data_IF_191083358187
#
_entry.id   IF_191083358187
#
_cell.length_a   1.000
_cell.length_b   1.000
_cell.length_c   1.000
_cell.angle_alpha   90.00
_cell.angle_beta   90.00
_cell.angle_gamma   90.00
#
_symmetry.space_group_name_H-M   'P 1'
#
loop_
_entity.id
_entity.type
_entity.pdbx_description
1 polymer ?
#
# COMPACT_ATOMS: atom_id res chain seq x y z
N UNK A 1 44.64 17.59 19.62
CA UNK A 1 45.00 16.58 21.04
C UNK A 1 44.24 16.67 21.07
N UNK A 2 42.85 15.37 21.59
CA UNK A 2 42.70 14.22 21.02
C UNK A 2 40.83 13.57 20.85
N UNK A 3 39.98 13.62 19.78
CA UNK A 3 40.06 12.36 19.08
C UNK A 3 39.44 11.37 20.01
N UNK A 4 38.20 11.24 19.69
CA UNK A 4 37.44 10.01 20.70
C UNK A 4 38.32 8.34 20.61
N UNK A 5 37.66 7.44 21.21
CA UNK A 5 37.17 6.56 20.66
C UNK A 5 35.59 5.66 21.01
N UNK A 6 34.97 4.92 20.09
CA UNK A 6 33.37 4.32 20.00
C UNK A 6 32.89 3.52 20.84
N UNK A 7 32.22 3.96 21.07
CA UNK A 7 31.24 2.66 21.30
C UNK A 7 30.02 1.89 20.98
N UNK A 8 30.27 0.92 20.52
CA UNK A 8 29.92 -0.13 19.24
C UNK A 8 29.06 -0.72 20.64
N UNK A 9 27.97 -1.15 19.98
CA UNK A 9 27.16 -2.57 20.29
C UNK A 9 26.18 -2.06 21.31
N UNK A 10 24.65 -2.14 21.23
CA UNK A 10 23.59 -2.92 21.93
C UNK A 10 22.49 -2.58 21.34
N UNK A 11 22.07 -3.26 20.16
CA UNK A 11 20.64 -2.97 19.48
C UNK A 11 20.26 -4.29 19.29
N UNK A 12 20.33 -5.44 19.87
CA UNK A 12 19.98 -6.91 19.35
C UNK A 12 19.01 -7.12 20.49
N UNK A 13 19.25 -6.74 21.45
CA UNK A 13 18.51 -7.62 22.90
C UNK A 13 17.11 -6.96 23.13
N UNK A 14 16.25 -5.99 21.96
CA UNK A 14 14.92 -5.24 22.44
C UNK A 14 14.12 -6.17 20.81
N UNK A 15 14.67 -7.05 20.10
CA UNK A 15 14.20 -7.48 19.02
C UNK A 15 13.61 -8.53 19.93
N UNK A 16 13.86 -9.70 20.54
CA UNK A 16 13.20 -10.82 20.91
C UNK A 16 11.81 -10.76 22.36
N UNK A 17 12.16 -9.58 23.01
CA UNK A 17 10.94 -9.31 24.43
C UNK A 17 9.74 -9.09 23.78
N UNK A 18 9.48 -8.41 22.63
CA UNK A 18 8.35 -7.81 21.89
C UNK A 18 7.64 -8.75 21.21
N UNK A 19 8.30 -9.63 20.49
CA UNK A 19 7.49 -11.28 20.13
C UNK A 19 7.05 -11.62 21.07
N UNK A 20 7.64 -12.62 22.29
CA UNK A 20 7.07 -13.24 23.33
C UNK A 20 5.90 -12.15 23.78
N UNK A 21 5.89 -11.12 24.32
CA UNK A 21 4.63 -10.52 24.38
C UNK A 21 3.18 -10.71 23.99
N UNK A 22 3.30 -10.53 22.59
CA UNK A 22 2.53 -10.69 21.93
C UNK A 22 2.05 -11.99 21.35
N UNK A 23 2.91 -13.00 21.44
CA UNK A 23 2.21 -14.33 21.66
C UNK A 23 1.81 -14.88 22.68
N UNK A 24 1.96 -14.11 23.98
CA UNK A 24 1.12 -14.47 25.22
C UNK A 24 -0.16 -14.11 24.92
N UNK A 25 -0.61 -12.85 24.21
CA UNK A 25 -1.96 -12.28 24.37
C UNK A 25 -2.98 -13.31 23.46
N UNK A 26 -2.30 -13.93 22.37
CA UNK A 26 -3.46 -14.69 21.53
C UNK A 26 -3.73 -15.68 21.97
N UNK A 27 -3.20 -16.53 23.20
CA UNK A 27 -3.29 -17.99 23.72
C UNK A 27 -4.54 -17.33 24.58
N UNK A 28 -4.44 -16.32 25.38
CA UNK A 28 -5.60 -15.78 26.26
C UNK A 28 -7.03 -15.99 25.90
N UNK A 29 -7.37 -15.41 24.08
CA UNK A 29 -8.70 -15.35 23.58
C UNK A 29 -9.68 -16.48 23.12
N UNK A 30 -8.59 -18.08 23.38
CA UNK A 30 -9.31 -18.91 22.52
C UNK A 30 -9.62 -20.04 23.56
N UNK A 31 -9.81 -19.92 24.62
CA UNK A 31 -10.58 -20.85 25.61
C UNK A 31 -11.71 -20.08 26.06
N UNK A 32 -12.71 -20.00 25.11
CA UNK A 32 -14.04 -19.77 25.94
C UNK A 32 -14.85 -21.64 26.22
N UNK A 33 -14.78 -21.78 27.27
CA UNK A 33 -15.54 -23.26 27.34
C UNK A 33 -16.77 -23.54 27.03
N UNK A 34 -16.77 -24.37 25.74
CA UNK A 34 -18.11 -24.97 25.14
C UNK A 34 -18.56 -25.51 26.33
N UNK A 35 -19.87 -25.62 26.94
CA UNK A 35 -20.44 -26.33 27.36
C UNK A 35 -21.10 -26.19 28.54
N UNK A 36 -20.36 -24.41 29.40
CA UNK A 36 -20.66 -24.34 30.81
C UNK A 36 -22.12 -23.52 30.09
N UNK A 37 -23.28 -23.89 30.54
CA UNK A 37 -24.86 -23.26 31.05
C UNK A 37 -24.54 -21.80 30.89
N UNK A 38 -24.82 -21.39 30.14
CA UNK A 38 -24.44 -19.92 29.88
C UNK A 38 -25.31 -19.17 31.43
N UNK A 39 -24.73 -18.14 32.03
CA UNK A 39 -25.36 -17.78 33.33
C UNK A 39 -27.06 -17.71 32.72
N UNK A 40 -27.29 -16.91 32.32
CA UNK A 40 -28.55 -16.97 31.65
C UNK A 40 -29.37 -18.48 31.28
N UNK A 41 -29.22 -19.56 31.24
CA UNK A 41 -29.66 -20.69 31.02
C UNK A 41 -29.35 -21.67 31.89
N UNK A 42 -28.63 -20.90 33.22
CA UNK A 42 -29.01 -21.67 34.95
C UNK A 42 -29.99 -20.51 35.21
N UNK A 43 -30.14 -19.07 35.42
CA UNK A 43 -31.51 -18.44 35.47
C UNK A 43 -32.88 -19.06 34.63
N UNK A 44 -32.58 -19.24 33.40
CA UNK A 44 -33.79 -20.04 32.91
C UNK A 44 -34.12 -21.54 33.88
N UNK A 45 -33.16 -22.15 34.05
CA UNK A 45 -33.53 -23.45 34.55
C UNK A 45 -34.24 -23.38 35.98
N UNK A 46 -33.21 -21.87 37.09
CA UNK A 46 -33.51 -21.85 38.16
C UNK A 46 -35.23 -20.80 38.18
N UNK A 47 -35.66 -20.42 37.20
CA UNK A 47 -36.76 -19.78 37.39
C UNK A 47 -38.21 -20.80 36.53
N UNK A 48 -37.90 -22.16 35.78
CA UNK A 48 -39.15 -23.63 35.52
C UNK A 48 -39.04 -23.58 37.02
N UNK A 49 -37.68 -24.28 37.70
CA UNK A 49 -37.44 -24.91 39.02
C UNK A 49 -38.53 -24.13 39.87
N UNK A 50 -38.42 -22.75 40.16
CA UNK A 50 -39.02 -22.17 41.60
C UNK A 50 -40.84 -22.15 40.67
N UNK A 51 -41.06 -21.77 39.75
CA UNK A 51 -42.11 -21.65 39.87
C UNK A 51 -42.53 -23.24 39.43
N UNK A 52 -42.50 -23.94 39.12
CA UNK A 52 -42.81 -25.46 39.39
C UNK A 52 -43.11 -25.56 40.78
N UNK A 53 -42.18 -25.48 42.25
CA UNK A 53 -42.55 -25.27 43.17
C UNK A 53 -43.60 -24.47 43.49
N UNK A 54 -43.60 -23.11 42.98
CA UNK A 54 -44.90 -22.28 43.41
C UNK A 54 -46.43 -23.04 43.01
N UNK A 55 -46.27 -23.76 41.62
CA UNK A 55 -47.51 -24.52 41.56
C UNK A 55 -47.55 -25.18 42.32
N UNK A 56 -46.26 -26.41 42.85
CA UNK A 56 -46.88 -27.28 43.91
C UNK A 56 -47.19 -26.72 45.19
N UNK A 57 -46.89 -26.10 45.74
CA UNK A 57 -47.51 -25.26 46.87
C UNK A 57 -48.56 -24.95 46.74
N UNK A 58 -49.26 -24.68 45.63
CA UNK A 58 -50.31 -23.93 45.72
C UNK A 58 -51.33 -24.99 45.42
N UNK A 59 -50.73 -25.89 45.18
CA UNK A 59 -51.58 -27.50 44.45
C UNK A 59 -51.48 -27.73 46.08
N UNK A 60 -50.86 -28.03 46.79
CA UNK A 60 -51.07 -28.55 47.80
C UNK A 60 -51.81 -27.90 49.11
N UNK A 61 -51.42 -26.44 49.20
CA UNK A 61 -52.25 -25.33 50.05
C UNK A 61 -53.86 -25.71 49.56
N UNK A 62 -54.42 -25.82 48.18
CA UNK A 62 -55.97 -26.40 47.56
C UNK A 62 -56.22 -27.25 48.18
N UNK A 63 -55.17 -28.16 48.16
CA UNK A 63 -55.70 -29.73 48.88
C UNK A 63 -55.68 -29.68 50.29
N UNK A 64 -54.92 -28.84 51.00
CA UNK A 64 -55.50 -28.33 52.42
C UNK A 64 -56.31 -28.15 52.76
N UNK A 65 -56.87 -27.23 51.96
CA UNK A 65 -58.03 -26.35 52.27
C UNK A 65 -59.61 -26.88 51.96
N UNK A 66 -58.95 -27.75 50.96
CA UNK A 66 -60.09 -29.22 50.22
C UNK A 66 -60.64 -30.25 50.98
N UNK A 67 -58.85 -30.42 51.90
CA UNK A 67 -59.23 -31.74 52.86
C UNK A 67 -59.50 -31.28 54.45
N UNK A 68 -59.69 -30.25 54.61
CA UNK A 68 -60.30 -29.23 56.08
C UNK A 68 -61.19 -30.22 56.80
N UNK A 69 -61.42 -31.24 57.05
CA UNK A 69 -62.01 -32.52 57.53
C UNK A 69 -61.24 -34.02 57.77
N UNK A 70 -60.21 -34.41 57.75
CA UNK A 70 -59.86 -35.28 57.26
C UNK A 70 -58.39 -35.80 57.33
N UNK A 71 -57.80 -34.89 57.64
CA UNK A 71 -56.09 -35.78 57.75
C UNK A 71 -55.28 -34.90 58.45
N UNK A 72 -55.64 -35.54 60.21
CA UNK A 72 -54.17 -34.97 61.03
C UNK A 72 -53.58 -36.05 60.85
N UNK A 73 -52.46 -36.11 60.22
CA UNK A 73 -51.12 -37.21 59.64
C UNK A 73 -50.36 -36.63 58.99
N UNK A 74 -50.63 -36.05 58.13
CA UNK A 74 -49.38 -35.89 56.68
C UNK A 74 -48.62 -34.28 56.42
N UNK A 75 -48.98 -33.32 56.88
CA UNK A 75 -47.89 -32.15 56.60
C UNK A 75 -47.93 -31.43 57.73
N UNK A 76 -46.28 -31.19 58.34
CA UNK A 76 -46.20 -30.06 59.61
C UNK A 76 -46.21 -28.40 59.60
N UNK A 77 -46.47 -28.49 58.30
CA UNK A 77 -46.31 -26.87 58.01
C UNK A 77 -48.21 -26.31 58.08
N UNK A 78 -47.86 -25.03 58.70
CA UNK A 78 -48.98 -24.10 59.02
C UNK A 78 -49.81 -23.92 58.00
N UNK A 79 -50.63 -23.31 57.53
CA UNK A 79 -51.55 -22.48 56.67
C UNK A 79 -50.57 -21.19 56.34
N UNK A 80 -49.91 -20.61 57.74
CA UNK A 80 -49.20 -19.48 57.86
C UNK A 80 -47.80 -19.67 56.97
N UNK A 81 -47.03 -20.43 57.07
CA UNK A 81 -45.44 -21.08 56.60
C UNK A 81 -45.99 -21.02 55.56
N UNK A 82 -46.97 -21.60 54.83
CA UNK A 82 -46.94 -21.66 53.09
C UNK A 82 -47.51 -20.37 52.73
N UNK A 83 -48.35 -19.61 53.13
CA UNK A 83 -48.35 -18.46 52.77
C UNK A 83 -47.02 -17.51 52.65
N UNK A 84 -46.47 -17.51 53.50
CA UNK A 84 -44.46 -16.87 53.90
C UNK A 84 -43.77 -17.19 52.44
N UNK A 85 -43.92 -18.98 52.43
CA UNK A 85 -43.05 -20.06 51.49
C UNK A 85 -43.71 -18.95 49.60
N UNK A 86 -44.88 -19.01 50.08
CA UNK A 86 -45.51 -17.83 48.79
C UNK A 86 -45.34 -16.51 48.48
N UNK A 87 -45.05 -15.76 49.72
CA UNK A 87 -44.73 -14.46 49.52
C UNK A 87 -43.15 -14.42 48.70
N UNK A 88 -42.43 -15.53 49.64
CA UNK A 88 -40.77 -15.45 49.22
C UNK A 88 -41.17 -15.47 48.09
N UNK A 89 -41.49 -17.03 47.54
CA UNK A 89 -41.40 -17.20 46.04
C UNK A 89 -41.81 -16.13 44.65
N UNK A 90 -42.33 -15.39 45.55
CA UNK A 90 -42.97 -14.06 44.40
C UNK A 90 -42.31 -13.17 44.66
N UNK A 91 -41.55 -13.00 45.68
CA UNK A 91 -40.73 -11.76 45.60
C UNK A 91 -39.04 -12.28 44.97
N UNK A 92 -38.73 -13.83 44.71
CA UNK A 92 -37.45 -13.77 44.22
C UNK A 92 -37.99 -13.89 42.69
N UNK A 93 -39.20 -14.37 42.09
CA UNK A 93 -39.47 -14.69 41.46
C UNK A 93 -39.40 -12.89 40.25
N UNK A 94 -40.55 -11.91 41.11
CA UNK A 94 -39.95 -10.54 40.64
C UNK A 94 -38.30 -10.21 40.54
N UNK A 95 -37.57 -10.28 41.48
CA UNK A 95 -36.18 -10.16 41.56
C UNK A 95 -35.08 -10.91 40.15
N UNK A 96 -35.78 -12.08 39.86
CA UNK A 96 -35.23 -13.27 38.73
C UNK A 96 -35.77 -11.88 37.50
N UNK A 97 -36.77 -11.86 37.74
CA UNK A 97 -37.38 -10.77 36.22
C UNK A 97 -36.17 -9.77 35.87
N UNK A 98 -35.95 -8.80 37.25
CA UNK A 98 -35.55 -7.31 37.05
C UNK A 98 -33.83 -7.73 36.58
N UNK A 99 -32.96 -9.07 37.29
CA UNK A 99 -32.08 -9.42 36.97
C UNK A 99 -31.92 -9.73 35.67
N UNK A 100 -33.03 -10.29 34.80
CA UNK A 100 -33.12 -11.03 33.56
C UNK A 100 -32.96 -9.46 32.69
N UNK A 101 -34.01 -8.75 33.09
CA UNK A 101 -33.90 -7.66 32.10
C UNK A 101 -32.89 -6.89 32.25
N UNK A 102 -32.15 -6.20 33.63
CA UNK A 102 -31.01 -5.95 33.19
C UNK A 102 -29.90 -6.94 32.35
N UNK A 103 -29.35 -7.79 32.54
CA UNK A 103 -28.64 -8.73 31.65
C UNK A 103 -28.90 -8.47 30.17
N UNK A 104 -30.33 -8.70 30.08
CA UNK A 104 -31.24 -8.23 28.69
C UNK A 104 -30.29 -6.80 28.12
N UNK A 105 -30.43 -5.90 28.85
CA UNK A 105 -29.52 -4.71 28.63
C UNK A 105 -28.47 -4.53 28.20
N UNK A 106 -27.84 -5.38 29.43
CA UNK A 106 -26.35 -5.07 29.61
C UNK A 106 -26.10 -5.96 27.70
N UNK A 107 -26.17 -6.90 27.92
CA UNK A 107 -26.50 -7.48 26.59
C UNK A 107 -26.54 -7.36 25.03
N UNK A 108 -27.76 -6.31 25.21
CA UNK A 108 -27.80 -5.41 23.93
C UNK A 108 -26.98 -4.41 23.68
N UNK A 109 -26.67 -3.66 25.12
CA UNK A 109 -25.65 -2.67 24.50
C UNK A 109 -24.34 -2.98 24.68
N UNK A 110 -23.45 -4.09 25.06
CA UNK A 110 -22.17 -5.02 24.55
C UNK A 110 -22.56 -5.44 23.46
N UNK A 111 -23.76 -5.78 22.79
CA UNK A 111 -23.38 -5.97 21.41
C UNK A 111 -23.32 -4.75 20.36
N UNK A 112 -23.90 -3.46 21.09
CA UNK A 112 -24.00 -2.09 20.28
C UNK A 112 -23.10 -1.87 20.24
N UNK A 113 -21.99 -2.01 21.00
CA UNK A 113 -20.32 -1.43 21.40
C UNK A 113 -19.95 -2.23 20.17
N UNK A 114 -19.62 -3.60 20.88
CA UNK A 114 -19.08 -4.54 19.42
C UNK A 114 -19.29 -3.91 18.37
N UNK A 115 -20.37 -4.12 18.03
CA UNK A 115 -20.82 -3.89 16.40
C UNK A 115 -20.04 -2.67 15.64
N UNK A 116 -20.07 -1.69 16.86
CA UNK A 116 -19.42 0.12 16.67
C UNK A 116 -17.85 -0.05 16.26
N UNK A 117 -17.72 -0.89 17.43
CA UNK A 117 -15.75 -0.90 17.60
C UNK A 117 -15.74 -1.74 15.91
N UNK A 118 -16.10 -2.78 15.73
CA UNK A 118 -16.36 -3.45 14.35
C UNK A 118 -16.17 -2.65 13.59
N UNK A 119 -17.37 -1.26 13.17
CA UNK A 119 -17.20 -0.91 11.99
C UNK A 119 -16.54 0.14 11.77
N UNK A 120 -16.01 0.72 13.15
CA UNK A 120 -15.35 1.80 13.43
C UNK A 120 -13.42 0.88 12.58
N UNK A 121 -13.24 -0.31 13.10
CA UNK A 121 -12.02 -1.08 12.96
C UNK A 121 -12.17 -1.29 11.04
N UNK A 122 -13.23 -1.24 10.52
CA UNK A 122 -13.52 -1.83 9.29
C UNK A 122 -13.52 -0.64 8.40
N UNK A 123 -13.83 0.86 8.75
CA UNK A 123 -13.48 1.86 8.56
C UNK A 123 -11.89 2.42 8.06
N UNK A 124 -11.30 2.18 9.64
CA UNK A 124 -10.14 2.76 9.30
C UNK A 124 -9.24 1.45 8.23
N UNK A 125 -9.48 -0.03 8.38
CA UNK A 125 -8.94 -1.10 7.90
C UNK A 125 -9.01 0.17 6.26
N UNK A 126 -10.38 0.06 5.83
CA UNK A 126 -10.72 0.68 4.60
C UNK A 126 -9.76 2.22 3.98
N UNK A 127 -9.75 2.65 4.81
CA UNK A 127 -8.97 4.00 4.92
C UNK A 127 -7.17 3.68 4.89
N UNK A 128 -6.65 3.11 5.92
CA UNK A 128 -5.41 2.15 5.47
C UNK A 128 -5.45 1.77 3.98
N UNK A 129 -6.21 0.67 3.55
CA UNK A 129 -5.84 0.54 2.25
C UNK A 129 -6.17 1.17 1.57
N UNK A 130 -7.02 2.55 1.79
CA UNK A 130 -7.33 3.81 0.48
C UNK A 130 -5.96 4.19 0.08
N UNK A 131 -5.14 4.44 1.68
CA UNK A 131 -3.76 5.35 1.57
C UNK A 131 -2.88 4.85 0.95
N UNK A 132 -2.91 3.15 1.14
CA UNK A 132 -2.01 2.22 0.35
C UNK A 132 -2.01 2.25 -1.17
N UNK A 133 -2.75 2.52 -1.45
CA UNK A 133 -3.48 2.47 -2.90
C UNK A 133 -3.22 3.55 -3.72
N UNK A 134 -3.32 5.12 -3.44
CA UNK A 134 -3.00 6.28 -3.15
C UNK A 134 -1.36 6.23 -3.32
N UNK A 135 -0.37 5.69 -2.77
CA UNK A 135 0.61 5.79 -2.12
C UNK A 135 1.41 4.97 -3.24
N UNK A 136 0.51 3.86 -3.90
CA UNK A 136 1.28 2.99 -4.59
C UNK A 136 0.70 3.54 -6.04
N UNK A 137 -0.41 4.02 -6.45
CA UNK A 137 -0.41 5.22 -7.85
C UNK A 137 0.33 6.01 -7.61
N UNK A 138 0.50 6.93 -6.58
CA UNK A 138 1.89 8.08 -6.85
C UNK A 138 3.20 7.67 -7.15
N UNK A 139 3.41 6.43 -6.61
CA UNK A 139 4.84 6.24 -6.50
C UNK A 139 4.99 4.91 -7.93
N UNK A 140 3.93 4.80 -8.08
CA UNK A 140 4.24 4.17 -9.97
C UNK A 140 3.85 5.11 -11.06
N UNK A 141 3.30 6.74 -10.81
CA UNK A 141 3.36 8.17 -11.51
C UNK A 141 4.87 8.48 -11.15
N UNK A 142 5.31 8.42 -9.83
CA UNK A 142 6.79 9.36 -10.03
C UNK A 142 7.73 8.27 -11.02
N UNK A 143 7.87 7.18 -10.93
CA UNK A 143 8.69 6.22 -11.40
C UNK A 143 8.44 6.40 -12.77
N UNK A 144 7.20 6.63 -13.93
CA UNK A 144 6.94 6.99 -15.11
C UNK A 144 7.54 8.16 -15.16
N UNK A 145 7.19 9.02 -14.62
CA UNK A 145 7.69 10.58 -14.52
C UNK A 145 9.22 10.80 -14.46
N UNK A 146 10.15 9.75 -13.89
CA UNK A 146 11.40 9.89 -14.10
C UNK A 146 11.64 8.90 -15.30
N UNK A 147 11.51 7.74 -15.15
CA UNK A 147 11.52 7.59 -16.67
C UNK A 147 11.50 8.04 -18.32
N UNK A 148 10.28 9.39 -18.09
CA UNK A 148 10.16 10.19 -19.00
C UNK A 148 11.05 11.15 -19.43
N UNK A 149 11.55 11.87 -17.64
CA UNK A 149 12.45 12.30 -17.78
C UNK A 149 13.91 12.13 -17.70
N UNK A 150 14.24 11.05 -18.16
CA UNK A 150 15.59 9.84 -18.09
C UNK A 150 15.59 9.63 -19.57
N UNK A 151 14.71 9.69 -20.24
CA UNK A 151 14.68 9.24 -21.65
C UNK A 151 14.73 10.75 -22.43
N UNK A 152 13.94 11.35 -21.99
CA UNK A 152 14.18 13.15 -22.43
C UNK A 152 15.61 13.79 -22.06
N UNK A 153 16.24 13.56 -21.38
CA UNK A 153 17.05 13.98 -21.47
C UNK A 153 18.33 12.87 -21.71
N UNK A 154 18.03 11.57 -22.25
CA UNK A 154 19.19 10.92 -22.91
C UNK A 154 19.07 11.63 -24.55
N UNK A 155 17.64 11.97 -25.08
CA UNK A 155 17.19 12.33 -26.13
C UNK A 155 18.35 13.78 -26.56
N UNK A 156 18.00 14.33 -25.47
CA UNK A 156 18.64 15.64 -25.62
C UNK A 156 19.88 15.54 -25.43
N UNK A 157 21.06 15.16 -24.90
CA UNK A 157 22.65 14.76 -24.57
C UNK A 157 22.49 13.95 -26.18
N UNK A 158 22.17 13.17 -26.90
CA UNK A 158 22.30 12.54 -28.14
C UNK A 158 21.63 13.91 -29.02
N UNK A 159 20.88 14.64 -29.35
CA UNK A 159 21.27 15.59 -29.55
C UNK A 159 22.08 17.20 -29.87
N UNK A 160 22.12 17.31 -28.84
CA UNK A 160 22.94 17.95 -28.34
C UNK A 160 25.02 17.07 -29.21
N UNK A 161 25.25 16.03 -29.22
CA UNK A 161 26.33 15.41 -29.49
C UNK A 161 26.18 15.34 -30.79
N UNK A 162 25.10 15.65 -31.44
CA UNK A 162 25.14 15.48 -33.04
C UNK A 162 25.14 17.10 -33.49
N UNK A 163 24.55 17.81 -32.76
CA UNK A 163 24.91 19.76 -33.39
C UNK A 163 26.48 19.84 -32.84
N UNK A 164 26.85 19.28 -32.05
CA UNK A 164 28.72 19.54 -31.53
C UNK A 164 28.99 18.89 -32.88
N UNK A 165 28.89 17.90 -33.13
CA UNK A 165 29.87 17.02 -34.25
C UNK A 165 29.84 17.44 -35.46
N UNK A 166 28.13 18.30 -36.01
CA UNK A 166 28.13 18.82 -37.11
C UNK A 166 28.61 20.73 -36.95
N UNK A 167 28.43 21.19 -36.01
CA UNK A 167 29.20 22.43 -35.81
C UNK A 167 30.58 22.00 -36.25
N UNK A 168 31.62 21.85 -35.28
CA UNK A 168 33.01 21.33 -35.70
C UNK A 168 33.04 21.09 -36.81
N UNK A 169 32.24 20.05 -37.93
CA UNK A 169 32.69 19.51 -39.24
C UNK A 169 32.42 21.37 -40.01
N UNK A 170 31.30 21.88 -39.69
CA UNK A 170 30.77 23.26 -40.51
C UNK A 170 32.01 24.06 -40.23
N UNK A 171 32.48 23.77 -39.31
CA UNK A 171 33.77 24.86 -39.25
C UNK A 171 35.05 24.29 -39.39
N UNK A 172 35.73 23.15 -39.33
CA UNK A 172 36.96 22.98 -39.92
C UNK A 172 36.52 22.93 -42.06
N UNK A 173 35.23 22.81 -42.14
CA UNK A 173 34.97 23.33 -43.84
C UNK A 173 35.20 24.66 -44.17
N UNK A 174 34.47 25.80 -43.19
CA UNK A 174 34.92 27.00 -43.08
C UNK A 174 36.75 27.52 -43.05
N UNK A 175 37.06 26.73 -41.80
CA UNK A 175 38.73 26.66 -42.16
C UNK A 175 39.53 26.58 -43.65
N UNK A 176 39.07 25.13 -44.08
CA UNK A 176 39.45 24.39 -45.48
C UNK A 176 39.18 25.59 -45.97
N UNK A 177 37.82 26.19 -46.63
CA UNK A 177 37.71 27.21 -47.71
C UNK A 177 38.18 28.43 -47.51
N UNK A 178 38.73 29.25 -46.30
CA UNK A 178 39.98 29.72 -45.55
C UNK A 178 40.81 29.92 -46.52
N UNK A 179 41.54 28.46 -46.27
CA UNK A 179 42.97 28.35 -46.38
C UNK A 179 42.70 28.16 -48.00
N UNK A 180 41.86 27.28 -48.51
CA UNK A 180 41.78 27.72 -50.22
C UNK A 180 41.71 28.73 -50.60
N UNK A 181 41.33 29.80 -50.23
CA UNK A 181 41.46 31.63 -50.75
C UNK A 181 42.86 31.67 -50.39
N UNK A 182 43.40 31.39 -49.17
CA UNK A 182 45.17 31.94 -48.48
C UNK A 182 45.76 31.38 -49.96
N UNK A 183 45.59 29.83 -50.47
CA UNK A 183 46.59 29.13 -51.05
C UNK A 183 46.29 29.74 -52.63
N UNK A 184 45.34 30.80 -52.95
CA UNK A 184 44.66 31.00 -54.11
C UNK A 184 45.38 32.42 -54.48
N UNK A 185 47.12 32.06 -54.85
CA UNK A 185 47.77 33.14 -55.27
C UNK A 185 47.96 33.67 -56.29
N UNK A 186 48.27 35.10 -56.20
CA UNK A 186 47.81 36.19 -57.10
C UNK A 186 48.00 35.38 -58.65
N UNK A 187 49.15 34.62 -59.21
CA UNK A 187 49.70 33.90 -60.25
C UNK A 187 48.20 32.92 -60.81
N UNK A 188 47.47 32.74 -59.93
CA UNK A 188 46.62 31.70 -60.24
C UNK A 188 45.20 32.70 -60.63
N UNK A 189 44.89 33.89 -60.15
CA UNK A 189 43.99 35.25 -60.42
C UNK A 189 44.36 35.84 -61.95
N UNK A 190 45.78 35.90 -62.36
CA UNK A 190 46.33 36.00 -63.71
C UNK A 190 45.96 35.00 -64.90
N UNK A 191 46.37 33.90 -64.31
CA UNK A 191 45.88 32.23 -65.27
C UNK A 191 44.40 32.30 -65.28
N UNK A 192 43.99 32.44 -64.31
CA UNK A 192 42.34 32.26 -64.68
C UNK A 192 41.64 33.30 -65.60
N UNK A 193 42.37 34.85 -65.42
CA UNK A 193 41.70 35.97 -66.22
C UNK A 193 42.18 35.50 -68.04
N UNK A 194 42.99 34.73 -68.38
CA UNK A 194 43.47 34.36 -69.64
C UNK A 194 42.64 33.53 -70.83
N UNK A 195 42.21 33.83 -71.29
CA UNK A 195 40.80 33.45 -72.46
C UNK A 195 40.96 32.19 -72.61
N UNK A 196 41.79 31.78 -72.42
CA UNK A 196 42.07 29.88 -73.02
C UNK A 196 41.72 28.81 -71.36
N UNK A 197 41.58 29.58 -70.20
CA UNK A 197 41.01 29.04 -69.03
C UNK A 197 39.66 28.37 -69.07
N UNK A 198 39.43 27.81 -69.63
CA UNK A 198 38.50 26.79 -69.83
C UNK A 198 38.04 25.65 -68.58
N UNK A 199 39.19 25.20 -68.47
CA UNK A 199 39.48 23.93 -67.19
C UNK A 199 39.80 24.95 -66.25
N UNK A 200 40.10 25.91 -66.01
CA UNK A 200 39.97 26.48 -64.55
C UNK A 200 38.61 26.60 -64.07
N UNK A 201 38.01 27.20 -64.80
CA UNK A 201 36.46 27.58 -64.52
C UNK A 201 35.95 26.56 -64.37
N UNK A 202 35.90 25.34 -65.00
CA UNK A 202 35.17 23.97 -64.33
C UNK A 202 35.68 23.05 -63.11
N UNK A 203 37.45 23.54 -62.79
CA UNK A 203 37.78 23.48 -61.61
C UNK A 203 37.50 23.91 -60.40
N UNK A 204 36.86 25.48 -60.82
CA UNK A 204 36.20 26.29 -59.49
C UNK A 204 35.16 25.84 -59.84
N UNK A 205 33.81 25.67 -60.41
CA UNK A 205 32.55 25.03 -60.13
C UNK A 205 33.02 24.26 -59.45
N UNK A 206 33.64 23.03 -59.69
CA UNK A 206 33.73 21.34 -58.78
C UNK A 206 33.74 22.02 -57.48
N UNK A 207 34.77 22.81 -57.06
CA UNK A 207 35.38 23.40 -55.72
C UNK A 207 34.41 23.41 -55.08
N UNK A 208 33.60 24.69 -55.90
CA UNK A 208 32.44 25.33 -55.35
C UNK A 208 31.31 24.16 -55.08
N UNK A 209 31.22 23.69 -55.44
CA UNK A 209 29.70 22.24 -55.91
C UNK A 209 30.78 21.63 -54.62
N UNK A 210 31.52 21.09 -54.49
CA UNK A 210 31.89 20.19 -53.32
C UNK A 210 32.03 20.70 -52.04
N UNK A 211 32.47 22.00 -51.71
CA UNK A 211 32.29 22.43 -50.16
C UNK A 211 31.05 22.74 -50.55
N UNK A 212 29.46 23.50 -51.36
CA UNK A 212 28.52 23.54 -50.89
C UNK A 212 27.67 21.82 -50.70
N UNK A 213 28.47 21.04 -51.04
CA UNK A 213 27.98 19.50 -50.80
C UNK A 213 28.19 19.53 -49.34
N UNK A 214 29.43 19.54 -48.94
CA UNK A 214 29.81 19.79 -47.28
C UNK A 214 29.37 20.60 -46.40
N UNK A 215 28.82 21.38 -46.92
CA UNK A 215 28.09 22.45 -46.26
C UNK A 215 26.81 22.18 -45.57
N UNK A 216 25.93 21.45 -46.41
CA UNK A 216 24.66 20.89 -47.10
C UNK A 216 24.62 19.60 -45.71
N UNK A 217 25.61 18.75 -46.27
CA UNK A 217 25.89 17.78 -44.96
C UNK A 217 26.28 17.86 -43.92
N UNK A 218 26.79 19.05 -43.47
CA UNK A 218 27.23 19.70 -41.99
C UNK A 218 25.97 20.23 -41.14
N UNK A 219 24.86 20.57 -42.27
CA UNK A 219 23.79 21.70 -41.68
C UNK A 219 23.37 20.29 -40.68
N UNK A 220 23.06 21.26 -39.22
CA UNK A 220 21.95 19.82 -38.62
C UNK A 220 20.82 20.07 -39.07
N UNK A 221 19.94 18.52 -39.00
CA UNK A 221 18.75 18.62 -39.31
C UNK A 221 17.97 17.67 -38.37
N UNK A 222 17.10 18.39 -37.49
CA UNK A 222 15.80 18.02 -36.28
C UNK A 222 15.43 16.67 -36.81
N UNK A 223 14.75 16.53 -38.22
CA UNK A 223 14.34 15.09 -38.41
C UNK A 223 16.01 13.82 -38.54
N UNK A 224 16.64 14.18 -38.88
CA UNK A 224 17.67 13.10 -38.74
C UNK A 224 18.05 12.92 -37.09
N UNK A 225 18.36 14.17 -36.13
CA UNK A 225 18.59 13.87 -34.93
C UNK A 225 17.74 12.91 -34.69
N UNK A 226 15.84 13.36 -34.50
CA UNK A 226 14.73 12.35 -34.33
C UNK A 226 14.88 10.84 -34.54
N UNK A 227 15.60 10.47 -35.68
CA UNK A 227 15.83 9.30 -36.49
C UNK A 227 16.59 8.46 -35.47
N UNK A 228 17.83 9.20 -35.65
CA UNK A 228 19.18 8.40 -34.37
C UNK A 228 18.54 8.49 -32.80
N UNK A 229 17.84 9.24 -32.16
CA UNK A 229 17.28 9.08 -30.94
C UNK A 229 16.34 7.58 -31.21
N UNK A 230 15.75 7.77 -32.24
CA UNK A 230 14.46 6.33 -32.26
C UNK A 230 15.07 5.48 -32.19
N UNK A 231 16.53 5.32 -33.08
CA UNK A 231 17.43 3.99 -33.30
C UNK A 231 18.45 3.48 -32.17
N UNK A 232 18.45 4.29 -31.70
CA UNK A 232 19.44 3.92 -30.01
C UNK A 232 18.77 2.82 -28.88
N UNK A 233 17.40 2.71 -28.80
CA UNK A 233 17.02 2.28 -27.52
C UNK A 233 17.27 1.01 -27.54
N UNK A 234 17.30 0.29 -29.06
CA UNK A 234 18.00 -1.09 -29.62
C UNK A 234 19.20 -1.66 -28.85
N UNK A 235 20.33 -0.98 -28.44
CA UNK A 235 21.27 -0.93 -28.35
C UNK A 235 21.61 -1.25 -26.39
N UNK A 236 20.85 -0.26 -25.88
CA UNK A 236 20.54 -0.62 -24.15
C UNK A 236 19.60 -1.80 -23.42
N UNK A 237 19.38 -2.65 -24.18
CA UNK A 237 18.49 -3.39 -24.26
C UNK A 237 19.11 -4.74 -24.25
N UNK A 238 20.16 -4.70 -25.44
CA UNK A 238 20.91 -6.49 -25.58
C UNK A 238 22.08 -6.04 -24.46
N UNK A 239 22.57 -5.04 -23.79
CA UNK A 239 23.70 -5.27 -22.95
C UNK A 239 23.24 -5.42 -21.67
N UNK A 240 22.18 -5.71 -21.30
CA UNK A 240 21.28 -5.83 -19.86
C UNK A 240 21.18 -7.78 -20.10
N UNK A 241 20.75 -8.25 -21.10
CA UNK A 241 20.71 -9.67 -21.03
C UNK A 241 22.08 -10.50 -21.20
N UNK A 242 23.10 -9.92 -21.04
CA UNK A 242 24.65 -10.88 -20.87
C UNK A 242 25.31 -10.61 -19.89
N UNK A 243 24.23 -10.30 -18.40
CA UNK A 243 25.37 -10.57 -17.32
C UNK A 243 25.67 -11.94 -17.08
N UNK A 244 27.22 -12.72 -17.18
CA UNK A 244 27.07 -13.59 -16.44
C UNK A 244 26.71 -14.05 -14.95
N UNK A 245 25.90 -15.31 -14.82
CA UNK A 245 25.75 -16.04 -13.55
C UNK A 245 27.61 -15.72 -12.90
N UNK A 246 27.73 -15.20 -12.35
CA UNK A 246 28.70 -15.43 -11.29
C UNK A 246 28.91 -16.27 -10.12
N UNK A 247 28.85 -17.54 -10.59
CA UNK A 247 29.46 -18.68 -9.40
C UNK A 247 28.95 -18.84 -8.08
N UNK A 248 28.30 -19.57 -7.32
CA UNK A 248 28.43 -19.71 -6.17
C UNK A 248 29.66 -20.83 -5.94
#
# INVERSE_FOLDING_TARGET
MSQQPPRAMSRLASGVAAAVLLAACAAASAQTPQGAPTMEERLRTQLRSTTEQLQQAKNELAALKAGGAMAGAAGKESPEALKKALDEAQQQLAAERQARERLAQDARASQSEVKSVADKANTQIAQYRNAYDELLKLARQADAQRKHLADETAAQRVALTMCKEKNDRLYAVGQEILTAYETMDVATVVAARQPFAGQARVKYERIAQEYGDKLYEGKFDEQQAAAAIAAKPAETAAATASAPAASQ
#
